data_IF_314041350700
#
_entry.id   IF_314041350700
#
_cell.length_a   1.000
_cell.length_b   1.000
_cell.length_c   1.000
_cell.angle_alpha   90.00
_cell.angle_beta   90.00
_cell.angle_gamma   90.00
#
_symmetry.space_group_name_H-M   'P 1'
#
loop_
_entity.id
_entity.type
_entity.pdbx_description
1 polymer ?
#
# COMPACT_ATOMS: atom_id res chain seq x y z
N UNK A 1 6.97 6.87 -27.84
CA UNK A 1 5.28 6.57 -27.75
C UNK A 1 4.71 8.09 -27.37
N UNK A 2 4.03 8.45 -28.46
CA UNK A 2 3.43 9.93 -28.58
C UNK A 2 2.67 10.27 -27.00
N UNK A 3 1.66 9.02 -26.85
CA UNK A 3 1.02 9.55 -25.55
C UNK A 3 1.83 9.57 -24.05
N UNK A 4 3.01 9.18 -23.96
CA UNK A 4 3.88 9.56 -22.60
C UNK A 4 3.99 10.99 -22.71
N UNK A 5 3.96 11.73 -23.89
CA UNK A 5 4.00 13.64 -23.94
C UNK A 5 3.19 14.30 -23.71
N UNK A 6 1.30 13.40 -24.05
CA UNK A 6 0.45 13.92 -23.07
C UNK A 6 0.37 13.67 -22.01
N UNK A 7 0.39 12.55 -21.58
CA UNK A 7 -0.17 11.76 -20.40
C UNK A 7 1.19 11.71 -19.05
N UNK A 8 2.53 12.19 -19.71
CA UNK A 8 3.59 12.71 -18.99
C UNK A 8 4.49 11.15 -18.84
N UNK A 9 5.19 10.90 -17.83
CA UNK A 9 5.99 9.77 -17.79
C UNK A 9 5.29 9.11 -17.04
N UNK A 10 5.38 7.62 -17.25
CA UNK A 10 5.21 6.25 -16.36
C UNK A 10 6.00 6.80 -14.81
N UNK A 11 5.26 6.55 -13.80
CA UNK A 11 5.44 6.57 -12.35
C UNK A 11 4.89 4.69 -11.81
N UNK A 12 5.61 4.32 -11.02
CA UNK A 12 5.16 3.41 -10.24
C UNK A 12 4.83 3.55 -8.59
N UNK A 13 3.75 3.65 -8.04
CA UNK A 13 3.22 3.91 -6.73
C UNK A 13 3.01 2.80 -5.77
N UNK A 14 3.49 2.47 -4.87
CA UNK A 14 3.09 1.62 -3.96
C UNK A 14 2.41 2.33 -3.12
N UNK A 15 1.02 1.41 -2.20
CA UNK A 15 0.19 1.41 -1.55
C UNK A 15 -0.04 0.16 -1.08
N UNK A 16 -0.38 0.55 0.33
CA UNK A 16 -0.37 -0.62 1.85
C UNK A 16 -1.59 -0.01 2.59
N UNK A 17 -2.51 -0.95 2.58
CA UNK A 17 -3.71 -1.25 3.28
C UNK A 17 -3.57 -1.97 4.03
N UNK A 18 -3.48 -1.79 5.25
CA UNK A 18 -3.73 -2.80 6.38
C UNK A 18 -4.95 -2.04 7.78
N UNK A 19 -4.95 -3.13 8.40
CA UNK A 19 -6.23 -2.50 9.38
C UNK A 19 -5.52 -2.10 10.47
N UNK A 20 -6.29 -0.49 11.12
CA UNK A 20 -6.03 0.06 12.46
C UNK A 20 -5.05 -0.53 13.28
N UNK A 21 -4.70 0.07 13.86
CA UNK A 21 -4.01 -0.69 15.51
C UNK A 21 -4.99 -1.11 16.71
N UNK A 22 -6.10 -0.49 16.65
CA UNK A 22 -7.31 -1.28 17.11
C UNK A 22 -8.84 -2.16 16.93
N UNK A 23 -8.26 -2.39 15.58
CA UNK A 23 -8.57 -3.71 14.76
C UNK A 23 -7.74 -4.60 14.86
N UNK A 24 -8.72 -5.79 15.10
CA UNK A 24 -8.09 -7.09 14.87
C UNK A 24 -7.57 -7.25 13.27
N UNK A 25 -6.41 -7.99 13.22
CA UNK A 25 -6.09 -8.67 12.14
C UNK A 25 -5.72 -9.94 12.61
N UNK A 26 -6.74 -11.02 12.23
CA UNK A 26 -6.83 -12.78 12.13
C UNK A 26 -5.47 -12.97 11.64
N UNK A 27 -5.05 -12.72 10.31
CA UNK A 27 -4.32 -13.35 9.54
C UNK A 27 -3.40 -13.50 9.86
N UNK A 28 -2.86 -11.73 10.28
CA UNK A 28 -1.25 -11.64 10.82
C UNK A 28 -1.08 -12.20 12.50
N UNK A 29 -2.28 -12.73 13.13
CA UNK A 29 -2.36 -13.68 14.44
C UNK A 29 -2.26 -14.58 14.47
N UNK A 30 -2.40 -15.34 13.26
CA UNK A 30 -2.77 -16.95 13.14
C UNK A 30 -0.75 -17.27 12.29
N UNK A 31 -0.26 -15.99 11.90
CA UNK A 31 0.93 -15.98 11.13
C UNK A 31 1.72 -16.04 12.64
N UNK A 32 1.94 -15.35 13.29
CA UNK A 32 2.53 -15.24 14.78
C UNK A 32 2.43 -16.55 15.35
N UNK A 33 1.47 -16.65 15.88
CA UNK A 33 0.69 -17.81 16.66
C UNK A 33 1.31 -19.22 16.13
N UNK A 34 0.38 -19.13 15.15
CA UNK A 34 0.56 -20.32 14.60
C UNK A 34 2.03 -20.90 13.89
N UNK A 35 2.91 -20.10 13.76
CA UNK A 35 3.87 -20.31 12.51
C UNK A 35 5.26 -19.96 13.30
N UNK A 36 5.43 -18.74 13.60
CA UNK A 36 6.26 -17.64 13.97
C UNK A 36 6.87 -18.17 15.68
N UNK A 37 5.83 -18.39 16.50
CA UNK A 37 6.44 -18.40 17.83
C UNK A 37 6.43 -19.80 17.78
N UNK A 38 5.74 -20.54 17.32
CA UNK A 38 6.09 -22.17 17.25
C UNK A 38 7.01 -22.87 16.68
N UNK A 39 8.10 -22.09 16.34
CA UNK A 39 9.09 -22.17 15.43
C UNK A 39 10.38 -21.63 16.38
N UNK A 40 9.97 -21.04 17.21
CA UNK A 40 11.06 -19.97 18.21
C UNK A 40 11.20 -19.00 18.17
N UNK A 41 10.86 -18.06 17.01
CA UNK A 41 11.44 -16.82 17.03
C UNK A 41 10.43 -16.16 17.69
N UNK A 42 11.08 -15.91 19.44
CA UNK A 42 10.57 -15.07 20.37
C UNK A 42 10.28 -13.95 20.69
N UNK A 43 11.40 -13.37 19.83
CA UNK A 43 11.93 -12.09 19.67
C UNK A 43 10.58 -11.57 18.85
N UNK A 44 9.75 -11.67 17.71
CA UNK A 44 8.66 -11.31 16.90
C UNK A 44 7.39 -11.09 17.74
N UNK A 45 7.32 -9.75 18.18
CA UNK A 45 6.04 -9.55 19.16
C UNK A 45 4.61 -9.26 18.09
N UNK A 46 4.79 -8.96 17.22
CA UNK A 46 3.75 -8.75 16.11
C UNK A 46 3.60 -8.77 14.97
N UNK A 47 2.69 -9.20 13.99
CA UNK A 47 2.49 -9.25 13.04
C UNK A 47 1.53 -8.72 12.34
N UNK A 48 1.24 -7.61 11.05
CA UNK A 48 0.25 -7.40 10.67
C UNK A 48 -0.03 -7.75 9.03
N UNK A 49 -0.82 -8.00 8.76
CA UNK A 49 -0.93 -8.13 7.87
C UNK A 49 -1.99 -6.86 6.91
N UNK A 50 -1.63 -7.06 5.64
CA UNK A 50 -2.24 -5.78 4.50
C UNK A 50 -2.51 -6.42 3.26
N UNK A 51 -3.02 -5.46 2.65
CA UNK A 51 -2.91 -5.52 1.14
C UNK A 51 -1.79 -4.70 0.37
N UNK A 52 -0.94 -5.35 -0.73
CA UNK A 52 0.43 -4.40 -1.08
C UNK A 52 -0.72 -3.78 -2.90
N UNK A 53 -0.61 -2.67 -3.01
CA UNK A 53 -0.78 -2.47 -4.44
C UNK A 53 0.34 -1.73 -5.47
N UNK A 54 0.44 -2.08 -6.32
CA UNK A 54 1.74 -1.18 -7.20
C UNK A 54 0.58 -0.55 -8.43
N UNK A 55 0.88 1.05 -8.55
CA UNK A 55 -0.47 1.23 -9.42
C UNK A 55 0.60 2.04 -10.10
N UNK A 56 0.75 1.72 -11.58
CA UNK A 56 1.55 2.95 -12.84
C UNK A 56 0.67 3.88 -13.17
N UNK A 57 1.50 4.89 -12.96
CA UNK A 57 0.24 6.18 -13.61
C UNK A 57 0.89 6.78 -14.34
N UNK A 58 0.63 7.62 -15.22
CA UNK A 58 1.01 8.71 -16.16
C UNK A 58 0.92 9.93 -15.15
N UNK A 59 2.05 10.91 -15.24
CA UNK A 59 2.24 12.15 -14.32
C UNK A 59 3.33 13.34 -14.98
N UNK A 60 3.07 14.11 -14.96
CA UNK A 60 4.29 14.97 -15.66
C UNK A 60 5.70 14.77 -13.87
N UNK A 61 5.80 14.58 -12.70
CA UNK A 61 6.37 13.94 -12.18
C UNK A 61 5.82 13.70 -10.85
N UNK A 62 7.09 12.94 -9.92
CA UNK A 62 6.31 12.04 -8.69
C UNK A 62 5.37 12.62 -7.97
N UNK A 63 5.59 14.01 -7.75
CA UNK A 63 4.42 14.47 -6.59
C UNK A 63 3.19 14.14 -7.39
N UNK A 64 2.98 14.52 -8.56
CA UNK A 64 1.56 14.96 -8.96
C UNK A 64 1.44 13.22 -9.31
N UNK A 65 2.15 12.22 -9.40
CA UNK A 65 1.79 10.63 -9.59
C UNK A 65 1.19 10.34 -8.50
N UNK A 66 1.84 10.86 -7.05
CA UNK A 66 1.43 10.38 -5.78
C UNK A 66 0.46 11.07 -5.25
N UNK A 67 -0.24 12.29 -5.59
CA UNK A 67 -1.32 12.67 -5.26
C UNK A 67 -2.67 12.25 -5.97
N UNK A 68 -2.06 11.98 -7.54
CA UNK A 68 -3.18 10.96 -8.31
C UNK A 68 -3.41 9.79 -7.90
N UNK A 69 -2.74 9.05 -6.84
CA UNK A 69 -3.10 7.74 -6.35
C UNK A 69 -3.45 8.11 -5.50
N UNK A 70 -3.34 8.93 -4.42
CA UNK A 70 -4.06 9.38 -2.99
C UNK A 70 -5.38 9.63 -3.32
N UNK A 71 -5.68 10.50 -4.22
CA UNK A 71 -7.04 10.78 -4.75
C UNK A 71 -7.70 9.48 -5.13
N UNK A 72 -7.36 8.89 -6.08
CA UNK A 72 -7.95 7.22 -6.20
C UNK A 72 -8.12 6.80 -5.41
N UNK A 73 -7.43 6.36 -4.42
CA UNK A 73 -7.29 5.74 -3.23
C UNK A 73 -8.99 5.92 -2.26
N UNK A 74 -8.53 7.59 -1.88
CA UNK A 74 -9.57 8.19 -1.40
C UNK A 74 -10.86 8.40 -1.89
N UNK A 75 -11.46 8.93 -3.49
CA UNK A 75 -12.74 8.88 -4.33
C UNK A 75 -13.49 7.26 -4.15
N UNK A 76 -12.41 6.29 -4.39
CA UNK A 76 -12.92 5.30 -5.13
C UNK A 76 -13.32 4.39 -3.93
N UNK A 77 -13.00 4.83 -2.52
CA UNK A 77 -12.87 3.89 -1.08
C UNK A 77 -12.07 2.40 -2.06
N UNK A 78 -10.72 2.93 -2.06
CA UNK A 78 -10.13 1.37 -2.55
C UNK A 78 -9.77 0.94 -0.51
N UNK A 79 -9.80 1.45 0.22
CA UNK A 79 -9.78 1.14 1.60
C UNK A 79 -10.75 2.02 2.28
N UNK A 80 -11.29 1.12 3.38
CA UNK A 80 -12.48 1.55 4.65
C UNK A 80 -11.82 2.22 5.61
N UNK A 81 -11.45 4.15 5.62
CA UNK A 81 -10.89 5.09 6.23
C UNK A 81 -11.29 4.56 7.69
N UNK A 82 -12.51 4.01 8.26
CA UNK A 82 -13.11 3.79 9.40
C UNK A 82 -12.14 2.42 9.70
N UNK A 83 -11.51 1.99 9.33
CA UNK A 83 -10.68 0.79 9.95
C UNK A 83 -9.40 0.31 9.18
N UNK A 84 -9.11 0.97 8.02
CA UNK A 84 -7.87 1.15 7.47
C UNK A 84 -7.00 1.61 7.38
N UNK A 85 -5.85 1.82 7.61
CA UNK A 85 -4.71 2.85 6.83
C UNK A 85 -4.37 2.45 6.41
N UNK A 86 -4.15 3.77 5.13
CA UNK A 86 -3.68 3.40 3.67
C UNK A 86 -2.28 4.56 3.70
N UNK A 87 -1.38 3.81 3.15
CA UNK A 87 0.09 4.24 3.08
C UNK A 87 0.48 4.28 1.49
N UNK A 88 0.43 5.87 1.31
CA UNK A 88 0.93 5.57 -0.38
C UNK A 88 2.28 6.13 -0.28
N UNK A 89 3.32 5.48 -1.06
CA UNK A 89 4.67 5.70 -1.09
C UNK A 89 4.67 6.65 -1.60
N UNK A 90 6.41 7.13 -2.31
CA UNK A 90 6.71 8.11 -3.31
C UNK A 90 6.85 7.57 -4.70
N UNK A 91 6.68 8.00 -5.79
CA UNK A 91 6.51 7.57 -6.91
C UNK A 91 7.49 7.32 -7.39
N UNK A 92 8.06 6.33 -8.05
CA UNK A 92 9.51 5.79 -8.53
C UNK A 92 9.32 6.20 -10.39
N UNK A 93 10.18 6.42 -11.09
CA UNK A 93 9.71 6.21 -12.31
C UNK A 93 9.70 4.97 -12.51
N UNK A 94 8.49 4.55 -13.82
CA UNK A 94 8.38 2.90 -14.16
C UNK A 94 10.22 3.19 -15.17
N UNK A 95 10.27 1.77 -15.18
CA UNK A 95 11.34 1.28 -15.83
C UNK A 95 10.52 1.04 -17.41
#
# INVERSE_FOLDING_TARGET
MAEVTTRGRAFDVSVVISNKAGVRDPEGETILHDLVSKAGFERVESIRAGKYLRVRVYAHDAAAARRLVEEMCDKLRIFNPAAHSCEVSEARPAP
#
